data_IF_808330986357
#
_entry.id   IF_808330986357
#
_cell.length_a   1.000
_cell.length_b   1.000
_cell.length_c   1.000
_cell.angle_alpha   90.00
_cell.angle_beta   90.00
_cell.angle_gamma   90.00
#
_symmetry.space_group_name_H-M   'P 1'
#
loop_
_entity.id
_entity.type
_entity.pdbx_description
1 polymer ?
#
# COMPACT_ATOMS: atom_id res chain seq x y z
N UNK A 1 -3.27 19.87 2.62
CA UNK A 1 -4.50 18.59 2.71
C UNK A 1 -4.96 18.27 3.90
N UNK A 2 -6.00 16.88 3.77
CA UNK A 2 -6.51 16.79 5.40
C UNK A 2 -6.24 15.06 5.09
N UNK A 3 -5.99 14.36 6.54
CA UNK A 3 -6.13 13.26 6.80
C UNK A 3 -7.00 12.64 6.69
N UNK A 4 -8.44 13.32 6.59
CA UNK A 4 -9.69 12.60 6.05
C UNK A 4 -9.65 12.17 4.38
N UNK A 5 -9.31 13.58 3.52
CA UNK A 5 -8.94 13.22 2.00
C UNK A 5 -8.22 12.45 1.74
N UNK A 6 -7.27 12.44 2.06
CA UNK A 6 -6.28 11.35 2.02
C UNK A 6 -7.15 9.93 2.47
N UNK A 7 -7.27 9.62 3.53
CA UNK A 7 -7.87 8.49 3.31
C UNK A 7 -8.71 7.60 2.96
N UNK A 8 -10.04 8.68 2.03
CA UNK A 8 -10.96 8.47 1.29
C UNK A 8 -10.42 8.11 -0.10
N UNK A 9 -9.35 8.35 -0.68
CA UNK A 9 -8.32 8.52 -1.87
C UNK A 9 -7.87 7.12 -1.53
N UNK A 10 -6.99 7.05 -0.57
CA UNK A 10 -6.57 5.57 -0.06
C UNK A 10 -7.33 4.67 -0.29
N UNK A 11 -8.59 4.80 0.20
CA UNK A 11 -9.93 3.53 0.42
C UNK A 11 -10.20 3.46 -1.13
N UNK A 12 -10.72 4.45 -2.12
CA UNK A 12 -10.98 4.54 -3.22
C UNK A 12 -10.39 3.49 -3.91
N UNK A 13 -9.11 3.70 -4.00
CA UNK A 13 -7.87 2.69 -4.92
C UNK A 13 -7.64 1.52 -4.03
N UNK A 14 -8.11 1.28 -3.11
CA UNK A 14 -7.96 -0.20 -2.50
C UNK A 14 -9.53 -0.71 -2.55
N UNK A 15 -10.54 -0.21 -2.63
CA UNK A 15 -11.77 -0.30 -2.86
C UNK A 15 -12.12 -1.86 -3.83
N UNK A 16 -11.60 -1.59 -5.23
CA UNK A 16 -11.43 -3.16 -5.83
C UNK A 16 -11.16 -3.81 -5.14
N UNK A 17 -9.92 -4.31 -4.55
CA UNK A 17 -9.17 -5.24 -3.59
C UNK A 17 -10.42 -5.97 -3.09
N UNK A 18 -11.25 -4.79 -2.45
CA UNK A 18 -12.70 -5.86 -1.45
C UNK A 18 -13.41 -6.21 -2.04
N UNK A 19 -13.71 -5.89 -3.40
CA UNK A 19 -14.94 -6.61 -4.44
C UNK A 19 -14.09 -7.66 -4.90
N UNK A 20 -13.10 -7.93 -5.40
CA UNK A 20 -12.38 -8.75 -6.06
C UNK A 20 -12.46 -10.24 -4.82
N UNK A 21 -12.14 -9.68 -3.42
CA UNK A 21 -11.76 -10.55 -2.26
C UNK A 21 -12.94 -10.91 -2.06
N UNK A 22 -14.14 -10.38 -1.68
CA UNK A 22 -15.69 -10.78 -1.89
C UNK A 22 -16.22 -11.68 -2.73
N UNK A 23 -15.60 -11.24 -4.14
CA UNK A 23 -16.31 -12.35 -5.17
C UNK A 23 -15.21 -13.53 -5.29
N UNK A 24 -14.27 -13.53 -4.38
CA UNK A 24 -13.93 -15.05 -4.35
C UNK A 24 -14.19 -15.58 -2.75
N UNK A 25 -14.54 -15.25 -2.24
CA UNK A 25 -15.36 -16.16 -0.63
C UNK A 25 -14.04 -15.41 0.46
N UNK A 26 -13.03 -14.47 0.18
CA UNK A 26 -12.25 -14.24 0.72
C UNK A 26 -12.10 -12.85 1.77
N UNK A 27 -13.17 -12.87 2.51
CA UNK A 27 -13.24 -11.32 3.53
C UNK A 27 -12.65 -11.53 4.63
N UNK A 28 -11.21 -10.34 4.22
CA UNK A 28 -9.86 -10.25 5.41
C UNK A 28 -9.32 -8.95 4.89
N UNK A 29 -8.29 -8.19 6.04
CA UNK A 29 -8.26 -7.00 5.50
C UNK A 29 -6.68 -7.23 4.46
N UNK A 30 -6.08 -8.49 4.76
CA UNK A 30 -5.10 -8.85 4.40
C UNK A 30 -5.32 -9.13 2.98
N UNK A 31 -6.48 -10.44 2.48
CA UNK A 31 -6.94 -10.69 1.35
C UNK A 31 -7.10 -8.95 0.42
N UNK A 32 -7.91 -8.01 0.86
CA UNK A 32 -8.54 -6.93 0.44
C UNK A 32 -6.96 -5.88 0.24
N UNK A 33 -6.05 -5.82 0.48
CA UNK A 33 -4.90 -5.18 0.28
C UNK A 33 -4.45 -6.06 -0.37
N UNK A 34 -3.85 -7.44 -0.58
CA UNK A 34 -3.11 -8.07 -1.76
C UNK A 34 -4.10 -8.18 -2.76
N UNK A 35 -5.54 -8.50 -3.19
CA UNK A 35 -6.20 -7.95 -4.47
C UNK A 35 -6.22 -6.65 -5.14
N UNK A 36 -6.06 -5.98 -3.83
CA UNK A 36 -5.79 -3.91 -4.61
C UNK A 36 -4.54 -3.69 -5.20
N UNK A 37 -3.87 -5.00 -4.46
CA UNK A 37 -2.18 -4.66 -5.13
C UNK A 37 -1.81 -5.60 -6.64
N UNK A 38 -2.64 -6.81 -6.37
CA UNK A 38 -2.86 -7.57 -7.63
C UNK A 38 -3.38 -6.63 -8.51
N UNK A 39 -4.57 -6.48 -8.42
CA UNK A 39 -5.15 -5.67 -9.81
C UNK A 39 -4.87 -4.08 -9.98
N UNK A 40 -4.07 -3.64 -9.30
CA UNK A 40 -3.27 -2.12 -9.62
C UNK A 40 -2.19 -2.53 -10.47
N UNK A 41 -1.46 -3.96 -10.10
CA UNK A 41 -0.29 -4.24 -10.84
C UNK A 41 -0.79 -4.89 -12.30
N UNK A 42 -2.40 -5.53 -12.70
CA UNK A 42 -2.28 -5.76 -13.59
C UNK A 42 -2.86 -4.28 -14.63
N UNK A 43 -3.52 -3.64 -13.98
CA UNK A 43 -4.13 -2.45 -14.83
C UNK A 43 -2.56 -1.34 -15.19
N UNK A 44 -1.73 -1.50 -14.55
CA UNK A 44 -0.55 -0.77 -14.48
C UNK A 44 0.39 -1.76 -15.58
N UNK A 45 0.37 -2.76 -15.64
CA UNK A 45 1.54 -3.42 -16.71
C UNK A 45 0.74 -3.21 -18.07
N UNK A 46 -1.01 -3.92 -17.94
CA UNK A 46 -1.65 -3.04 -19.51
C UNK A 46 -1.33 -1.90 -19.91
N UNK A 47 -1.41 -0.62 -19.02
CA UNK A 47 -0.78 0.39 -19.41
C UNK A 47 0.49 0.84 -19.80
N UNK A 48 1.34 -0.22 -19.50
CA UNK A 48 2.53 0.00 -20.01
C UNK A 48 2.64 -0.30 -20.97
N UNK A 49 2.08 -2.00 -21.71
CA UNK A 49 2.10 -2.42 -22.27
C UNK A 49 1.54 -1.66 -24.13
N UNK A 50 0.64 -0.43 -23.69
CA UNK A 50 -0.20 -0.19 -24.14
C UNK A 50 0.44 1.50 -24.62
N UNK A 51 1.33 1.99 -23.89
CA UNK A 51 1.56 3.45 -23.89
C UNK A 51 0.71 4.20 -23.12
N UNK A 52 -0.38 3.66 -22.33
CA UNK A 52 -1.40 4.70 -21.88
C UNK A 52 -1.04 5.57 -20.38
N UNK A 53 -1.84 6.17 -20.29
CA UNK A 53 -1.70 6.99 -19.24
C UNK A 53 -1.84 6.60 -17.37
N UNK A 54 -1.39 7.14 -16.56
CA UNK A 54 -1.95 6.98 -15.60
C UNK A 54 -3.44 6.96 -15.08
N UNK A 55 -4.97 7.75 -16.46
CA UNK A 55 -5.91 7.52 -15.96
C UNK A 55 -6.65 6.48 -16.42
N UNK A 56 -5.66 5.89 -17.67
CA UNK A 56 -5.90 4.50 -18.03
C UNK A 56 -5.62 3.14 -16.77
N UNK A 57 -4.81 3.76 -16.13
CA UNK A 57 -4.45 2.55 -15.26
C UNK A 57 -5.88 2.80 -13.68
N UNK A 58 -6.19 4.20 -13.86
CA UNK A 58 -7.48 4.14 -12.41
C UNK A 58 -8.65 3.19 -13.18
N UNK A 59 -9.28 3.72 -14.37
CA UNK A 59 -9.97 3.68 -15.15
C UNK A 59 -10.13 1.82 -14.99
N UNK A 60 -9.24 0.68 -15.76
CA UNK A 60 -8.61 0.04 -15.13
C UNK A 60 -8.94 -1.08 -14.25
N UNK A 61 -8.52 -0.18 -12.76
CA UNK A 61 -8.59 -0.82 -11.49
C UNK A 61 -10.02 -0.29 -11.07
N UNK A 62 -10.49 0.71 -11.38
CA UNK A 62 -12.36 0.50 -10.97
C UNK A 62 -13.49 -0.19 -11.52
N UNK A 63 -12.88 -0.56 -12.85
CA UNK A 63 -13.49 -1.34 -13.81
C UNK A 63 -13.34 -2.55 -13.42
N UNK A 64 -12.26 -3.25 -12.77
CA UNK A 64 -11.56 -4.64 -12.55
C UNK A 64 -12.90 -4.80 -10.44
N UNK A 65 -13.15 -3.82 -10.11
CA UNK A 65 -13.84 -3.72 -8.91
C UNK A 65 -15.63 -3.72 -9.51
N UNK A 66 -16.10 -2.81 -10.45
CA UNK A 66 -17.28 -3.26 -10.72
C UNK A 66 -17.96 -4.65 -11.64
N UNK A 67 -16.65 -5.02 -12.25
CA UNK A 67 -16.97 -6.49 -12.53
C UNK A 67 -17.16 -7.54 -11.72
N UNK A 68 -16.33 -7.43 -10.19
CA UNK A 68 -15.94 -8.34 -8.94
C UNK A 68 -17.52 -8.41 -8.65
N UNK A 69 -18.23 -6.92 -8.62
CA UNK A 69 -19.11 -7.05 -7.69
C UNK A 69 -20.38 -7.21 -8.57
N UNK A 70 -20.61 -7.32 -9.77
CA UNK A 70 -21.68 -7.91 -10.54
C UNK A 70 -21.52 -9.59 -10.90
N UNK A 71 -20.42 -10.28 -10.47
CA UNK A 71 -19.78 -11.38 -10.49
C UNK A 71 -20.32 -12.03 -8.61
N UNK A 72 -20.47 -11.42 -8.14
CA UNK A 72 -20.82 -11.92 -6.55
C UNK A 72 -21.76 -12.07 -6.10
N UNK A 73 -22.08 -13.85 -6.19
CA UNK A 73 -22.85 -14.21 -5.97
C UNK A 73 -23.16 -14.92 -4.94
N UNK A 74 -23.42 -13.98 -3.55
CA UNK A 74 -23.56 -14.60 -2.11
C UNK A 74 -22.02 -15.58 -1.53
N UNK A 75 -21.29 -14.51 -1.91
CA UNK A 75 -19.69 -15.28 -0.93
C UNK A 75 -20.29 -15.45 0.37
N UNK A 76 -19.12 -16.24 1.07
CA UNK A 76 -19.53 -16.32 2.35
C UNK A 76 -18.89 -15.45 3.51
N UNK A 77 -19.89 -15.32 4.25
CA UNK A 77 -19.04 -14.02 5.34
C UNK A 77 -17.66 -14.88 5.93
N UNK A 78 -16.60 -14.19 5.56
CA UNK A 78 -15.30 -14.44 6.28
C UNK A 78 -15.33 -14.80 7.59
N UNK A 79 -14.23 -15.84 8.41
CA UNK A 79 -14.03 -16.01 10.04
C UNK A 79 -13.96 -14.41 10.48
N UNK A 80 -15.08 -14.54 11.19
CA UNK A 80 -14.64 -13.14 12.39
C UNK A 80 -13.25 -13.59 13.02
N UNK A 81 -12.56 -12.53 12.72
CA UNK A 81 -10.88 -12.32 13.78
C UNK A 81 -11.54 -11.58 14.93
N UNK A 82 -10.98 -11.89 16.35
CA UNK A 82 -11.48 -11.39 17.76
C UNK A 82 -10.53 -10.09 18.11
N UNK A 83 -11.02 -9.33 18.37
CA UNK A 83 -10.13 -8.23 18.78
C UNK A 83 -9.82 -6.98 17.38
N UNK A 84 -9.88 -7.26 15.87
CA UNK A 84 -9.40 -6.62 14.74
C UNK A 84 -9.72 -5.33 15.07
N UNK A 85 -10.73 -4.78 15.39
CA UNK A 85 -11.31 -3.39 15.47
C UNK A 85 -10.67 -2.83 16.50
N UNK A 86 -10.49 -2.95 17.83
CA UNK A 86 -9.28 -2.53 18.72
C UNK A 86 -7.57 -2.22 17.76
N UNK A 87 -7.54 -3.15 17.13
CA UNK A 87 -6.35 -2.82 16.39
C UNK A 87 -5.89 -2.09 15.72
N UNK A 88 -7.32 -2.10 14.59
CA UNK A 88 -7.55 -1.21 14.05
C UNK A 88 -7.41 0.19 14.62
N UNK A 89 -8.29 0.59 15.83
CA UNK A 89 -8.29 1.68 16.35
C UNK A 89 -6.88 2.25 16.83
N UNK A 90 -5.99 1.71 17.66
CA UNK A 90 -4.53 1.71 17.90
C UNK A 90 -3.93 1.88 16.60
N UNK A 91 -4.10 1.36 15.32
CA UNK A 91 -3.44 1.57 14.28
C UNK A 91 -3.55 3.26 13.80
N UNK A 92 -4.79 3.50 13.42
CA UNK A 92 -5.76 5.20 13.46
C UNK A 92 -4.41 5.60 14.52
N UNK A 93 -4.88 5.42 16.32
CA UNK A 93 -3.99 6.27 16.84
C UNK A 93 -2.46 6.41 16.46
N UNK A 94 -1.94 5.41 15.83
CA UNK A 94 -0.07 5.75 15.32
C UNK A 94 -0.73 6.87 14.51
N UNK A 95 -1.65 6.29 13.39
CA UNK A 95 -1.66 7.36 11.93
C UNK A 95 -1.79 8.37 12.59
N UNK A 96 -2.24 8.72 13.71
CA UNK A 96 -2.65 10.40 14.14
C UNK A 96 -1.54 10.67 14.51
N UNK A 97 -1.25 10.10 15.31
CA UNK A 97 0.53 10.37 15.53
C UNK A 97 1.43 10.66 14.66
N UNK A 98 1.90 9.69 13.84
CA UNK A 98 2.83 9.62 12.95
C UNK A 98 2.19 11.30 11.55
N UNK A 99 1.54 11.71 11.66
CA UNK A 99 0.69 12.60 10.82
C UNK A 99 1.07 14.07 11.44
N UNK A 100 1.29 13.63 12.96
CA UNK A 100 1.80 15.23 13.39
C UNK A 100 3.25 15.27 13.53
N UNK A 101 4.12 14.04 13.57
CA UNK A 101 5.60 14.42 13.64
C UNK A 101 6.16 14.18 11.91
N UNK A 102 5.11 13.88 10.89
CA UNK A 102 5.87 13.59 9.73
C UNK A 102 6.49 14.81 9.15
N UNK A 103 8.03 15.06 9.23
CA UNK A 103 9.12 15.77 8.96
C UNK A 103 8.83 16.26 7.21
N UNK A 104 10.52 15.56 6.47
CA UNK A 104 10.69 16.39 5.33
C UNK A 104 10.59 15.05 5.04
N UNK A 105 10.24 15.16 3.50
CA UNK A 105 11.21 13.94 2.67
C UNK A 105 12.35 13.84 2.48
N UNK A 106 12.72 12.89 3.19
CA UNK A 106 14.06 12.66 3.61
C UNK A 106 14.58 10.98 2.39
N UNK A 107 15.77 10.99 2.31
CA UNK A 107 16.79 9.91 1.97
C UNK A 107 15.86 9.35 0.55
N UNK A 108 15.64 7.76 0.52
CA UNK A 108 15.02 7.35 -0.75
C UNK A 108 13.18 8.01 -1.31
N UNK A 109 12.93 8.69 0.18
CA UNK A 109 11.36 9.20 -0.59
C UNK A 109 11.49 10.39 -1.78
N UNK A 110 12.52 10.98 -1.74
CA UNK A 110 12.83 11.51 -3.10
C UNK A 110 13.03 11.27 -4.64
N UNK A 111 13.59 9.73 -4.21
CA UNK A 111 13.27 8.57 -5.73
C UNK A 111 11.80 7.87 -5.58
N UNK A 112 10.63 7.56 -4.54
CA UNK A 112 10.02 7.46 -4.70
C UNK A 112 9.12 8.39 -5.20
N UNK A 113 8.91 10.10 -4.71
CA UNK A 113 8.25 10.91 -5.46
C UNK A 113 8.59 11.21 -6.59
N UNK A 114 9.96 11.53 -7.33
CA UNK A 114 9.83 11.51 -8.80
C UNK A 114 9.75 10.75 -9.44
N UNK A 115 9.30 9.45 -9.03
CA UNK A 115 9.07 8.33 -9.86
C UNK A 115 6.69 8.19 -9.82
N UNK A 116 6.35 8.53 -8.62
CA UNK A 116 5.06 8.92 -8.38
C UNK A 116 4.47 9.98 -9.53
N UNK A 117 5.53 11.66 -9.19
CA UNK A 117 5.23 12.58 -10.57
C UNK A 117 5.75 12.30 -12.15
N UNK A 118 6.60 11.30 -12.09
CA UNK A 118 6.62 10.81 -13.81
C UNK A 118 5.23 10.27 -14.16
N UNK A 119 4.70 9.39 -13.46
CA UNK A 119 3.64 8.40 -13.48
C UNK A 119 2.19 9.33 -13.64
N UNK A 120 2.55 10.65 -13.06
CA UNK A 120 1.35 11.87 -12.97
C UNK A 120 1.46 12.76 -14.14
N UNK A 121 2.81 12.80 -14.60
CA UNK A 121 2.88 13.83 -15.21
C UNK A 121 3.04 13.37 -16.49
N UNK A 122 3.14 12.35 -17.01
CA UNK A 122 3.43 11.68 -18.70
C UNK A 122 2.01 11.21 -19.03
N UNK A 123 1.51 11.72 -20.59
CA UNK A 123 0.29 11.14 -20.85
C UNK A 123 0.51 9.54 -21.84
N UNK A 124 1.79 9.12 -21.82
CA UNK A 124 2.11 7.98 -21.92
C UNK A 124 3.24 7.36 -21.65
N UNK A 125 3.11 6.41 -20.89
CA UNK A 125 3.81 5.65 -19.51
C UNK A 125 4.74 4.26 -20.79
N UNK A 126 5.78 4.26 -20.37
CA UNK A 126 6.72 2.88 -20.45
C UNK A 126 7.18 2.76 -19.12
N UNK A 127 8.08 1.58 -19.33
CA UNK A 127 8.78 1.35 -17.89
C UNK A 127 10.53 2.07 -17.86
N UNK A 128 10.59 2.51 -19.39
CA UNK A 128 11.75 3.52 -19.27
C UNK A 128 11.67 4.83 -18.93
N UNK A 129 10.50 5.09 -19.70
CA UNK A 129 9.87 6.67 -19.31
C UNK A 129 9.95 7.00 -17.78
N UNK A 130 9.64 5.87 -17.06
CA UNK A 130 9.48 6.48 -15.95
C UNK A 130 10.73 5.68 -14.77
N UNK A 131 11.65 5.14 -15.40
CA UNK A 131 13.10 5.35 -15.15
C UNK A 131 13.92 6.10 -14.10
N UNK A 132 14.91 5.69 -13.43
CA UNK A 132 15.23 6.77 -12.52
C UNK A 132 16.45 8.10 -13.45
N UNK A 133 17.09 7.51 -14.45
CA UNK A 133 17.82 8.00 -15.61
C UNK A 133 17.57 7.85 -16.87
N UNK A 134 17.63 8.73 -17.29
CA UNK A 134 17.04 9.01 -19.23
C UNK A 134 17.87 7.80 -19.79
N UNK A 135 18.94 7.47 -19.77
CA UNK A 135 19.62 6.21 -20.48
C UNK A 135 20.03 4.86 -19.89
N UNK A 136 19.44 4.56 -18.57
CA UNK A 136 19.45 3.75 -17.46
C UNK A 136 18.73 2.53 -17.74
N UNK A 137 18.92 1.63 -16.98
CA UNK A 137 18.45 0.34 -16.72
C UNK A 137 17.03 0.36 -15.89
N UNK A 138 16.19 -0.58 -15.90
CA UNK A 138 15.33 -0.93 -14.86
C UNK A 138 16.30 -0.72 -13.31
N UNK A 139 15.70 0.09 -12.79
CA UNK A 139 16.19 0.07 -11.28
C UNK A 139 16.28 -1.41 -10.68
N UNK A 140 17.31 -2.51 -10.07
CA UNK A 140 17.70 -3.31 -9.47
C UNK A 140 16.03 -3.94 -8.78
N UNK A 141 16.17 -2.87 -7.49
CA UNK A 141 15.11 -2.62 -6.53
C UNK A 141 13.56 -2.47 -6.90
N UNK A 142 13.43 -1.83 -7.84
CA UNK A 142 12.26 -1.41 -8.03
C UNK A 142 11.83 -1.46 -9.98
N UNK A 143 11.95 -2.41 -10.73
CA UNK A 143 11.87 -3.11 -11.51
C UNK A 143 10.33 -2.27 -12.26
N UNK A 144 9.11 -2.88 -11.49
CA UNK A 144 7.84 -2.37 -11.35
C UNK A 144 7.74 -1.26 -10.75
N UNK A 145 7.20 -0.68 -10.93
CA UNK A 145 6.57 0.84 -9.91
C UNK A 145 5.23 0.69 -9.67
N UNK A 146 4.77 -0.49 -9.41
CA UNK A 146 3.80 -0.77 -7.94
C UNK A 146 3.51 0.13 -7.36
N UNK A 147 4.39 0.59 -6.01
CA UNK A 147 4.30 1.22 -4.88
C UNK A 147 3.99 2.99 -5.25
N UNK A 148 4.83 3.16 -6.78
CA UNK A 148 4.95 4.76 -7.50
C UNK A 148 3.34 4.61 -7.99
N UNK A 149 2.95 3.53 -8.82
CA UNK A 149 1.55 3.59 -9.19
C UNK A 149 0.46 4.11 -8.05
N UNK A 150 0.65 3.54 -6.67
CA UNK A 150 -0.44 3.04 -6.09
C UNK A 150 -0.50 4.84 -5.12
N UNK A 151 0.88 5.55 -4.77
CA UNK A 151 1.34 7.07 -4.63
C UNK A 151 -0.05 8.07 -5.61
N UNK A 152 0.80 7.53 -6.79
CA UNK A 152 0.54 8.41 -7.67
C UNK A 152 -1.34 8.50 -8.25
N UNK A 153 -1.95 7.32 -7.82
CA UNK A 153 -3.57 6.85 -8.14
C UNK A 153 -3.97 8.05 -6.85
N UNK A 154 -3.46 7.79 -5.95
CA UNK A 154 -4.04 8.26 -4.44
C UNK A 154 -3.99 9.96 -4.82
N UNK A 155 -2.70 10.37 -5.03
CA UNK A 155 -2.60 12.06 -5.28
C UNK A 155 -3.35 12.14 -6.09
N UNK A 156 -4.09 11.42 -7.12
CA UNK A 156 -4.62 12.12 -8.64
C UNK A 156 -6.25 11.68 -8.03
N UNK A 157 -6.17 10.67 -7.47
CA UNK A 157 -8.02 10.74 -6.83
C UNK A 157 -8.02 11.74 -5.70
N UNK A 158 -7.00 11.60 -4.71
CA UNK A 158 -7.14 13.13 -3.67
C UNK A 158 -7.47 14.47 -4.56
N UNK A 159 -6.75 14.31 -5.32
CA UNK A 159 -6.33 15.84 -6.16
C UNK A 159 -5.44 16.54 -5.62
N UNK A 160 -4.76 16.51 -4.99
CA UNK A 160 -3.06 16.71 -4.16
C UNK A 160 -1.95 16.97 -5.30
N UNK A 161 -0.91 17.03 -4.40
CA UNK A 161 0.81 16.74 -4.87
C UNK A 161 1.40 15.61 -4.62
N UNK A 162 2.00 15.19 -5.28
CA UNK A 162 2.19 13.74 -5.20
C UNK A 162 3.06 13.82 -3.50
N UNK A 163 3.64 14.75 -3.61
CA UNK A 163 4.84 14.89 -2.46
C UNK A 163 3.73 15.17 -1.06
N UNK A 164 2.72 15.94 -1.14
CA UNK A 164 1.43 15.29 0.00
C UNK A 164 1.09 13.92 0.74
N UNK A 165 1.36 13.10 -0.95
CA UNK A 165 1.44 11.55 -0.43
C UNK A 165 2.46 10.43 0.17
N UNK A 166 3.36 11.05 -0.39
CA UNK A 166 4.42 10.41 -0.35
C UNK A 166 5.45 10.75 1.17
N UNK A 167 5.06 12.44 1.65
CA UNK A 167 4.80 12.14 3.25
C UNK A 167 3.75 11.97 4.18
N UNK A 168 2.73 11.98 3.70
CA UNK A 168 1.44 11.44 4.80
C UNK A 168 1.05 10.23 4.65
N UNK A 169 0.98 9.12 3.47
CA UNK A 169 0.30 8.32 3.29
C UNK A 169 0.51 7.11 4.20
N UNK A 170 2.17 7.35 5.12
CA UNK A 170 2.52 6.24 6.12
C UNK A 170 1.65 6.22 7.36
N UNK A 171 0.90 7.02 7.50
CA UNK A 171 0.04 7.73 8.62
C UNK A 171 -1.71 6.77 8.14
N UNK A 172 -1.78 6.89 7.27
CA UNK A 172 -3.27 6.58 6.62
C UNK A 172 -3.27 5.12 6.38
N UNK A 173 -1.98 4.26 6.09
CA UNK A 173 -1.55 3.02 6.18
C UNK A 173 -1.56 1.78 7.43
N UNK A 174 -0.82 3.11 8.37
CA UNK A 174 -0.55 2.53 9.72
C UNK A 174 -1.78 1.46 10.38
N UNK A 175 -3.24 1.70 10.22
CA UNK A 175 -4.25 0.84 10.53
C UNK A 175 -4.19 -0.43 10.01
N UNK A 176 -3.75 -0.29 8.39
CA UNK A 176 -3.93 -1.16 7.75
C UNK A 176 -2.42 -2.32 7.70
N UNK A 177 -1.46 -1.89 8.30
CA UNK A 177 0.03 -2.56 8.74
C UNK A 177 -0.47 -3.21 9.71
N UNK A 178 -1.09 -2.49 11.26
CA UNK A 178 -1.31 -3.17 12.06
C UNK A 178 -2.09 -4.57 12.05
N UNK A 179 -3.36 -3.85 11.38
CA UNK A 179 -4.51 -5.45 10.72
C UNK A 179 -3.99 -6.57 10.44
N UNK A 180 -3.21 -5.84 9.00
CA UNK A 180 -2.37 -7.29 8.26
C UNK A 180 -1.14 -8.58 9.38
N UNK A 181 -0.49 -7.46 10.45
CA UNK A 181 0.53 -8.14 11.28
C UNK A 181 -0.81 -9.10 12.47
N UNK A 182 -1.35 -8.20 12.69
CA UNK A 182 -2.36 -9.30 13.31
C UNK A 182 -3.24 -10.19 12.70
N UNK A 183 -3.62 -10.35 11.47
CA UNK A 183 -4.37 -11.49 10.75
C UNK A 183 -3.39 -12.40 10.16
N UNK A 184 -2.38 -11.89 9.87
CA UNK A 184 -1.16 -13.25 10.05
C UNK A 184 -1.28 -14.17 11.47
N UNK A 185 -0.55 -13.45 12.45
CA UNK A 185 -0.15 -13.75 14.13
C UNK A 185 -1.91 -14.33 13.98
N UNK A 186 -2.57 -14.45 13.74
CA UNK A 186 -4.13 -15.13 13.86
C UNK A 186 -3.90 -16.32 13.24
N UNK A 187 -4.03 -16.43 12.16
CA UNK A 187 -3.60 -17.35 11.06
C UNK A 187 -3.01 -18.45 11.16
N UNK A 188 -1.77 -17.76 11.76
CA UNK A 188 -0.53 -19.07 12.51
C UNK A 188 -1.14 -19.82 13.74
N UNK A 189 -1.47 -18.67 15.17
CA UNK A 189 -1.56 -19.36 16.49
C UNK A 189 -3.14 -19.13 16.89
N UNK A 190 -4.39 -18.92 16.01
CA UNK A 190 -5.76 -19.09 16.31
C UNK A 190 -5.77 -18.45 17.94
N UNK A 191 -4.83 -17.59 18.40
CA UNK A 191 -5.08 -17.04 19.78
C UNK A 191 -4.55 -15.35 19.62
N UNK A 192 -5.55 -14.75 20.43
CA UNK A 192 -5.46 -13.36 20.40
C UNK A 192 -4.12 -12.41 20.70
N UNK A 193 -3.35 -13.75 21.86
CA UNK A 193 -2.80 -13.15 22.69
C UNK A 193 -1.27 -13.22 21.36
N UNK A 194 -0.98 -13.61 21.30
CA UNK A 194 -0.38 -14.25 20.26
C UNK A 194 0.12 -13.84 18.91
N UNK A 195 -1.85 -13.15 18.71
CA UNK A 195 -1.79 -12.30 17.50
C UNK A 195 -1.30 -10.58 17.67
N UNK A 196 -1.34 -10.03 19.37
CA UNK A 196 -1.11 -8.88 19.65
C UNK A 196 0.61 -9.12 19.46
N UNK A 197 1.07 -9.86 20.11
CA UNK A 197 2.36 -10.02 19.64
C UNK A 197 3.16 -10.13 18.67
N UNK A 198 2.30 -10.72 17.88
CA UNK A 198 2.81 -10.34 16.11
C UNK A 198 3.13 -8.18 15.89
N UNK A 199 1.58 -7.91 16.12
CA UNK A 199 1.59 -6.29 16.00
C UNK A 199 2.58 -5.87 16.53
N UNK A 200 2.84 -5.95 18.02
CA UNK A 200 3.79 -5.34 19.06
C UNK A 200 5.16 -5.75 18.30
N UNK A 201 5.48 -6.61 17.64
CA UNK A 201 6.94 -6.74 17.68
C UNK A 201 7.28 -5.90 16.13
N UNK A 202 6.35 -6.22 15.00
CA UNK A 202 5.83 -5.23 13.57
C UNK A 202 6.47 -3.86 13.99
N UNK A 203 5.89 -3.52 15.22
CA UNK A 203 5.31 -1.59 15.56
C UNK A 203 7.00 -1.57 16.34
N UNK A 204 7.85 -2.30 16.99
CA UNK A 204 8.91 -2.12 17.48
C UNK A 204 9.81 -2.01 16.57
N UNK A 205 10.01 -2.75 15.60
CA UNK A 205 10.77 -3.28 14.47
C UNK A 205 11.01 -2.13 13.78
N UNK A 206 9.42 -1.69 13.05
CA UNK A 206 9.45 -0.50 12.15
C UNK A 206 9.52 0.86 12.60
N UNK A 207 8.56 1.05 14.10
CA UNK A 207 8.41 2.34 14.46
C UNK A 207 9.16 2.66 15.34
N UNK A 208 9.69 1.84 16.22
CA UNK A 208 10.38 2.48 17.57
C UNK A 208 12.33 1.87 17.40
N UNK A 209 12.47 1.24 16.54
CA UNK A 209 13.85 0.78 16.28
C UNK A 209 14.03 2.04 15.98
N UNK A 210 15.62 2.58 16.58
CA UNK A 210 16.72 4.05 16.33
C UNK A 210 17.22 3.53 14.99
N UNK A 211 17.86 4.35 14.16
CA UNK A 211 18.71 4.67 12.80
C UNK A 211 18.28 3.72 12.07
N UNK A 212 16.97 3.98 11.79
CA UNK A 212 16.39 3.23 10.66
C UNK A 212 16.51 1.80 10.21
N UNK A 213 17.06 1.08 10.93
CA UNK A 213 16.78 -0.51 10.28
C UNK A 213 16.31 -1.90 11.63
N UNK A 214 16.35 -1.30 13.20
CA UNK A 214 16.07 -1.93 14.34
C UNK A 214 17.11 -3.75 13.80
N UNK A 215 16.61 -4.92 14.18
CA UNK A 215 16.83 -5.67 13.87
C UNK A 215 17.48 -6.31 12.70
N UNK A 216 16.87 -5.25 11.82
CA UNK A 216 17.92 -5.82 10.13
C UNK A 216 19.17 -5.29 10.03
N UNK A 217 19.41 -4.43 10.94
CA UNK A 217 20.69 -3.78 11.07
C UNK A 217 21.63 -5.16 11.15
N UNK A 218 21.49 -6.25 12.25
CA UNK A 218 22.19 -6.91 12.38
C UNK A 218 21.59 -8.40 11.49
N UNK A 219 20.67 -8.51 10.42
CA UNK A 219 20.90 -9.21 9.17
C UNK A 219 21.81 -8.70 7.84
N UNK A 220 22.26 -7.09 8.40
CA UNK A 220 22.91 -7.02 7.12
C UNK A 220 24.65 -7.04 7.23
N UNK A 221 24.96 -7.67 8.86
CA UNK A 221 26.10 -8.25 8.60
C UNK A 221 26.16 -10.01 7.70
N UNK A 222 27.63 -9.72 7.05
CA UNK A 222 27.89 -11.43 6.63
C UNK A 222 28.12 -12.38 7.74
N UNK A 223 27.63 -13.39 7.70
CA UNK A 223 27.65 -14.52 8.56
C UNK A 223 28.52 -14.97 9.00
N UNK A 224 30.18 -14.28 9.04
CA UNK A 224 31.43 -14.22 9.06
C UNK A 224 31.89 -13.38 9.86
N UNK A 225 31.39 -12.39 10.20
CA UNK A 225 31.76 -11.15 10.99
C UNK A 225 32.00 -11.49 11.98
#
# INVERSE_FOLDING_TARGET
>A
MTLLRLALATAVVLAPGWTVARALGVCSFSATLAWALAALFGALAVTFLVGGSLALTLVLLLLTGVVALVVDRRAPRGESVPGRWWIFGAGAVLGVLLWHVAGEIGGDGLFHLARARKLDAFDELSLDSVNEFADGGLHPGYAFPLWHGFLALVARVAFVDPADVVLHEASILAPIALLVSYEAGWALFRRVGPAVAVVCAQVGITALAPDGGGAYTALGLPATA
#
